data_IF_029683347842
#
_entry.id   IF_029683347842
#
_cell.length_a   1.000
_cell.length_b   1.000
_cell.length_c   1.000
_cell.angle_alpha   90.00
_cell.angle_beta   90.00
_cell.angle_gamma   90.00
#
_symmetry.space_group_name_H-M   'P 1'
#
loop_
_entity.id
_entity.type
_entity.pdbx_description
1 polymer ?
#
# COMPACT_ATOMS: atom_id res chain seq x y z
N UNK A 1 -13.08 -1.27 -2.21
CA UNK A 1 -12.60 -1.62 -1.44
C UNK A 1 -13.45 -1.46 -0.32
N UNK A 2 -13.75 -2.31 0.74
CA UNK A 2 -14.93 -2.14 1.43
C UNK A 2 -14.27 -1.64 2.97
N UNK A 3 -13.98 -1.51 3.99
CA UNK A 3 -13.38 -1.32 5.02
C UNK A 3 -14.09 -2.06 6.56
N UNK A 4 -13.85 -3.54 5.79
CA UNK A 4 -14.48 -4.76 6.64
C UNK A 4 -14.01 -3.99 8.44
N UNK A 5 -15.00 -4.35 9.15
CA UNK A 5 -14.85 -4.10 10.63
C UNK A 5 -15.40 -2.30 10.57
N UNK A 6 -15.39 -1.56 10.07
CA UNK A 6 -15.32 -0.03 10.32
C UNK A 6 -17.03 -0.02 10.09
N UNK A 7 -17.83 0.98 10.83
CA UNK A 7 -19.00 1.01 10.90
C UNK A 7 -19.11 2.11 9.99
N UNK A 8 -20.35 2.56 9.30
CA UNK A 8 -20.53 3.51 8.19
C UNK A 8 -20.15 5.24 9.09
N UNK A 9 -20.50 5.11 10.20
CA UNK A 9 -20.15 6.35 10.84
C UNK A 9 -18.92 6.66 10.85
N UNK A 10 -17.69 5.63 10.72
CA UNK A 10 -16.32 5.98 10.93
C UNK A 10 -15.83 6.11 9.54
N UNK A 11 -16.64 5.20 8.62
CA UNK A 11 -16.30 5.59 7.21
C UNK A 11 -16.36 6.84 6.74
N UNK A 12 -17.92 7.12 6.73
CA UNK A 12 -18.39 8.68 7.04
C UNK A 12 -17.20 9.62 7.17
N UNK A 13 -16.78 9.68 8.70
CA UNK A 13 -15.83 10.43 8.87
C UNK A 13 -14.94 10.76 8.62
N UNK A 14 -14.07 8.93 7.98
CA UNK A 14 -12.80 9.27 7.17
C UNK A 14 -12.82 9.66 5.18
N UNK A 15 -14.08 9.76 5.07
CA UNK A 15 -14.37 9.90 3.79
C UNK A 15 -14.51 11.38 3.55
N UNK A 16 -14.54 12.37 4.65
CA UNK A 16 -15.08 13.70 5.01
C UNK A 16 -13.82 14.21 5.17
N UNK A 17 -12.65 13.42 6.25
CA UNK A 17 -11.75 14.01 6.39
C UNK A 17 -10.77 13.99 5.16
N UNK A 18 -10.78 12.85 4.52
CA UNK A 18 -9.91 12.92 3.24
C UNK A 18 -10.48 13.76 1.85
N UNK A 19 -11.77 14.40 1.67
CA UNK A 19 -12.50 15.77 0.96
C UNK A 19 -12.02 16.49 1.17
N UNK A 20 -11.67 16.38 -0.16
CA UNK A 20 -11.18 18.05 -0.72
C UNK A 20 -10.22 19.10 -0.05
N UNK A 21 -9.03 18.13 0.01
CA UNK A 21 -8.10 18.90 1.21
C UNK A 21 -6.99 19.81 0.24
N UNK A 22 -6.96 20.82 0.71
CA UNK A 22 -5.30 21.75 -0.27
C UNK A 22 -4.60 21.81 0.52
N UNK A 23 -3.15 21.76 -0.08
CA UNK A 23 -1.92 21.51 0.43
C UNK A 23 -1.47 23.06 0.45
N UNK A 24 -0.43 23.15 1.10
CA UNK A 24 0.36 24.68 0.62
C UNK A 24 1.65 24.35 0.94
N UNK A 25 2.86 24.51 0.70
CA UNK A 25 3.99 24.33 0.63
C UNK A 25 4.54 26.02 1.39
N UNK A 26 5.51 25.86 2.72
CA UNK A 26 6.41 27.17 3.60
C UNK A 26 7.75 26.67 3.21
N UNK A 27 8.58 27.61 2.40
CA UNK A 27 9.51 27.68 2.12
C UNK A 27 10.49 28.61 2.29
N UNK A 28 11.57 29.02 3.78
CA UNK A 28 11.93 30.51 3.80
C UNK A 28 10.84 31.16 4.27
N UNK A 29 9.99 31.00 5.05
CA UNK A 29 8.52 31.93 5.68
C UNK A 29 7.73 32.13 4.36
N UNK A 30 8.12 31.99 3.10
CA UNK A 30 7.31 32.26 2.08
C UNK A 30 6.30 30.98 1.61
N UNK A 31 4.87 31.23 1.50
CA UNK A 31 3.48 30.38 1.28
C UNK A 31 3.38 30.67 -0.25
N UNK A 32 3.25 29.31 -0.76
CA UNK A 32 2.99 29.34 -1.92
C UNK A 32 1.82 29.42 -2.56
N UNK A 33 0.99 29.45 -3.23
CA UNK A 33 -0.78 29.44 -3.69
C UNK A 33 -0.74 27.74 -3.13
N UNK A 34 -2.07 27.77 -2.89
CA UNK A 34 -2.46 26.45 -2.14
C UNK A 34 -2.75 25.62 -3.19
N UNK A 35 -3.04 24.26 -3.82
CA UNK A 35 -3.06 23.83 -4.71
C UNK A 35 -3.91 22.27 -3.84
N UNK A 36 -4.97 21.62 -4.60
CA UNK A 36 -5.94 20.73 -4.15
C UNK A 36 -5.06 19.26 -4.39
N UNK A 37 -4.69 18.07 -3.07
CA UNK A 37 -4.90 16.92 -3.27
C UNK A 37 -5.52 16.30 -3.86
N UNK A 38 -5.49 15.88 -4.80
CA UNK A 38 -6.27 14.96 -5.85
C UNK A 38 -6.12 13.10 -5.11
N UNK A 39 -4.76 12.80 -4.79
CA UNK A 39 -4.17 11.36 -4.25
C UNK A 39 -3.41 10.93 -3.68
N UNK A 40 -2.95 12.18 -3.04
CA UNK A 40 -2.31 11.18 -1.66
C UNK A 40 -2.88 11.26 -0.24
N UNK A 41 -2.27 10.52 0.58
CA UNK A 41 -2.57 10.13 2.25
C UNK A 41 -2.07 11.47 2.80
N UNK A 42 -2.73 12.23 3.01
CA UNK A 42 -1.86 13.40 4.15
C UNK A 42 -0.85 12.99 5.02
N UNK A 43 0.51 13.47 4.09
CA UNK A 43 1.62 13.02 4.82
C UNK A 43 1.69 13.85 6.52
N UNK A 44 2.19 13.20 7.14
CA UNK A 44 1.75 13.60 8.91
C UNK A 44 0.70 13.43 9.53
N UNK A 45 -0.02 12.43 9.16
CA UNK A 45 -1.25 12.01 9.92
C UNK A 45 -1.24 10.65 11.14
N UNK A 46 -2.02 10.20 11.68
CA UNK A 46 -2.19 9.29 12.28
C UNK A 46 -2.83 8.29 11.58
N UNK A 47 -4.11 9.04 10.96
CA UNK A 47 -4.90 7.88 10.02
C UNK A 47 -4.03 7.19 8.27
N UNK A 48 -2.85 8.15 8.32
CA UNK A 48 -2.70 7.86 6.83
C UNK A 48 -1.62 6.73 6.42
N UNK A 49 -0.78 6.06 7.97
CA UNK A 49 -0.32 4.94 7.94
C UNK A 49 -1.07 3.53 8.01
N UNK A 50 -2.14 3.72 9.15
CA UNK A 50 -3.10 2.92 9.22
C UNK A 50 -3.86 2.53 7.79
N UNK A 51 -4.32 3.76 7.29
CA UNK A 51 -5.09 3.21 6.10
C UNK A 51 -4.51 2.70 4.94
N UNK A 52 -3.22 3.08 4.74
CA UNK A 52 -2.20 2.44 4.01
C UNK A 52 -1.56 0.99 4.41
N UNK A 53 -1.44 0.69 5.75
CA UNK A 53 -1.24 -0.84 5.72
C UNK A 53 -2.41 -1.38 5.72
N UNK A 54 -3.43 -0.96 5.79
CA UNK A 54 -4.73 -1.60 5.51
C UNK A 54 -4.46 -1.97 3.96
N UNK A 55 -4.57 -1.05 3.24
CA UNK A 55 -4.28 -0.98 1.79
C UNK A 55 -3.64 -1.55 1.36
N UNK A 56 -2.07 -2.03 1.99
CA UNK A 56 -1.47 -3.14 1.92
C UNK A 56 -2.14 -4.52 2.31
N UNK A 57 -2.61 -4.81 3.43
CA UNK A 57 -2.97 -6.38 3.47
C UNK A 57 -4.00 -6.67 2.54
N UNK A 58 -4.60 -5.63 1.84
CA UNK A 58 -6.23 -6.08 0.99
C UNK A 58 -5.29 -6.17 -0.68
N UNK A 59 -4.01 -5.47 -0.29
CA UNK A 59 -3.34 -5.99 -1.98
C UNK A 59 -2.45 -7.28 -1.53
N UNK A 60 -2.18 -8.05 -0.65
CA UNK A 60 -1.49 -8.81 -0.78
C UNK A 60 -2.49 -10.28 -0.67
N UNK A 61 -3.53 -9.97 0.40
CA UNK A 61 -4.97 -10.90 0.45
C UNK A 61 -5.79 -11.23 -0.98
N UNK A 62 -4.89 -10.42 -2.12
CA UNK A 62 -5.40 -10.31 -3.40
C UNK A 62 -4.09 -11.12 -4.28
N UNK A 63 -3.00 -11.21 -3.98
CA UNK A 63 -1.42 -11.23 -4.74
C UNK A 63 -1.24 -12.74 -4.35
N UNK A 64 -0.96 -13.35 -2.98
CA UNK A 64 -0.73 -14.35 -2.59
C UNK A 64 -1.36 -15.40 -2.56
N UNK A 65 -0.96 -16.82 -3.17
CA UNK A 65 -1.34 -17.96 -3.26
C UNK A 65 -0.57 -18.49 -1.98
N UNK A 66 -1.36 -19.59 -1.77
CA UNK A 66 -0.25 -20.23 -0.21
C UNK A 66 0.48 -21.55 -1.17
N UNK A 67 1.00 -21.52 -1.94
CA UNK A 67 2.02 -22.30 -2.51
C UNK A 67 3.48 -21.41 -3.39
N UNK A 68 2.81 -20.19 -3.30
CA UNK A 68 4.21 -19.12 -3.95
C UNK A 68 5.44 -19.27 -2.84
N UNK A 69 5.10 -19.61 -1.70
CA UNK A 69 6.49 -18.93 -0.59
C UNK A 69 7.22 -20.06 -0.40
N UNK A 70 8.04 -19.29 0.43
CA UNK A 70 8.81 -20.27 0.99
C UNK A 70 8.85 -21.30 2.41
N UNK A 71 10.02 -22.26 2.42
CA UNK A 71 8.87 -22.84 3.53
C UNK A 71 9.78 -22.49 5.17
N UNK A 72 9.16 -22.00 5.77
CA UNK A 72 9.22 -21.77 7.02
C UNK A 72 9.51 -22.16 8.45
N UNK A 73 8.51 -23.39 8.70
CA UNK A 73 7.96 -24.51 9.19
C UNK A 73 7.18 -25.18 8.64
N UNK A 74 7.26 -26.62 9.44
CA UNK A 74 5.97 -27.61 8.75
C UNK A 74 4.69 -26.71 8.25
N UNK A 75 4.21 -26.85 7.32
CA UNK A 75 3.14 -26.61 6.76
C UNK A 75 2.94 -25.26 7.16
N UNK A 76 3.64 -24.09 7.07
CA UNK A 76 4.04 -23.04 7.24
C UNK A 76 5.25 -22.28 6.20
N UNK A 77 4.21 -21.32 5.11
CA UNK A 77 5.36 -21.10 4.00
C UNK A 77 4.88 -19.17 4.26
N UNK A 78 5.92 -18.63 3.85
CA UNK A 78 6.02 -16.91 4.14
C UNK A 78 6.48 -16.68 2.73
N UNK A 79 6.00 -15.84 2.63
CA UNK A 79 5.67 -15.06 1.01
C UNK A 79 6.13 -13.94 1.12
N UNK A 80 6.20 -12.90 1.98
CA UNK A 80 6.48 -11.90 2.39
C UNK A 80 6.67 -11.12 3.24
N UNK A 81 7.65 -9.53 3.33
CA UNK A 81 7.98 -9.29 4.49
C UNK A 81 7.57 -8.13 4.01
N UNK A 82 6.90 -6.84 5.05
CA UNK A 82 6.82 -5.68 4.88
C UNK A 82 6.40 -4.64 5.77
N UNK A 83 7.00 -3.47 5.64
CA UNK A 83 7.08 -2.57 6.79
C UNK A 83 6.86 -1.15 6.19
N UNK A 84 5.81 -0.38 6.00
CA UNK A 84 5.22 0.66 5.20
C UNK A 84 5.31 0.65 3.57
N UNK A 85 6.15 1.18 2.80
CA UNK A 85 5.86 0.96 1.31
C UNK A 85 7.12 -0.27 1.49
N UNK A 86 7.96 -0.36 2.08
CA UNK A 86 9.23 -1.48 1.39
C UNK A 86 8.52 -2.49 2.00
N UNK A 87 8.67 -3.55 0.72
CA UNK A 87 8.32 -4.52 0.58
C UNK A 87 9.09 -5.61 0.21
N UNK A 88 9.39 -7.15 0.72
CA UNK A 88 10.08 -7.92 -0.24
C UNK A 88 9.47 -8.71 0.13
N UNK A 89 9.31 -9.60 -1.06
CA UNK A 89 8.61 -10.88 -1.66
C UNK A 89 9.30 -11.78 -1.61
N UNK A 90 8.96 -13.51 -1.45
CA UNK A 90 9.57 -14.44 -1.29
C UNK A 90 9.23 -15.67 -1.65
N UNK A 91 9.68 -16.33 -2.65
CA UNK A 91 9.38 -17.39 -3.55
C UNK A 91 10.23 -18.53 -3.74
N UNK A 92 9.78 -19.61 -4.11
CA UNK A 92 10.56 -20.95 -4.12
C UNK A 92 11.35 -20.88 -5.20
N UNK A 93 10.78 -20.26 -6.38
CA UNK A 93 11.91 -19.73 -8.05
C UNK A 93 11.29 -18.61 -8.28
N UNK A 94 12.46 -17.94 -9.20
CA UNK A 94 12.27 -16.97 -9.99
C UNK A 94 10.78 -16.86 -11.17
N UNK A 95 9.82 -17.95 -11.16
CA UNK A 95 8.83 -17.86 -12.04
C UNK A 95 7.96 -17.54 -11.45
N UNK A 96 7.57 -18.12 -9.91
CA UNK A 96 6.51 -17.91 -9.29
C UNK A 96 7.05 -16.29 -8.40
N UNK A 97 8.01 -15.58 -8.09
CA UNK A 97 8.34 -14.69 -7.95
C UNK A 97 8.38 -13.25 -9.03
N UNK A 98 8.41 -13.92 -10.22
CA UNK A 98 8.15 -12.74 -11.29
C UNK A 98 6.13 -12.88 -11.43
N UNK A 99 5.67 -14.48 -11.30
CA UNK A 99 3.78 -14.04 -11.26
C UNK A 99 3.26 -13.10 -10.33
N UNK A 100 4.27 -13.22 -8.99
CA UNK A 100 3.54 -12.50 -7.60
C UNK A 100 4.01 -11.04 -8.19
N UNK A 101 4.95 -10.85 -8.59
CA UNK A 101 5.30 -9.01 -9.07
C UNK A 101 4.48 -8.88 -9.99
N UNK A 102 4.40 -9.54 -11.05
CA UNK A 102 3.06 -9.11 -12.31
C UNK A 102 2.05 -8.86 -11.95
N UNK A 103 1.28 -9.67 -10.82
CA UNK A 103 0.05 -9.87 -9.96
C UNK A 103 0.06 -8.70 -8.96
N UNK A 104 0.55 -8.23 -8.26
CA UNK A 104 1.13 -6.97 -7.49
C UNK A 104 0.68 -5.70 -7.94
N UNK A 105 1.99 -5.83 -9.22
CA UNK A 105 1.56 -4.95 -10.13
C UNK A 105 -0.33 -4.38 -10.40
N UNK A 106 -0.86 -5.64 -10.88
CA UNK A 106 -2.18 -4.99 -11.36
C UNK A 106 -3.43 -4.94 -9.93
N UNK A 107 -2.98 -5.59 -8.69
CA UNK A 107 -3.79 -5.22 -7.89
C UNK A 107 -3.71 -3.75 -7.12
N UNK A 108 -2.08 -3.15 -7.07
CA UNK A 108 -2.12 -2.05 -6.77
C UNK A 108 -2.54 -0.66 -7.13
N UNK A 109 -2.23 -0.83 -8.88
CA UNK A 109 -3.06 0.17 -9.71
C UNK A 109 -4.86 0.41 -9.01
N UNK A 110 -5.58 -0.12 -8.90
CA UNK A 110 -7.18 0.37 -8.44
C UNK A 110 -7.08 1.42 -7.35
N UNK A 111 -5.59 0.93 -6.32
CA UNK A 111 -5.70 1.46 -4.96
C UNK A 111 -4.73 2.93 -4.93
N UNK A 112 -4.32 3.10 -6.24
CA UNK A 112 -3.36 4.64 -6.64
C UNK A 112 -1.99 3.84 -6.07
N UNK A 113 -1.69 2.59 -6.07
CA UNK A 113 -0.18 2.42 -5.79
C UNK A 113 0.71 1.71 -7.08
N UNK A 114 1.73 1.87 -6.96
CA UNK A 114 2.31 1.52 -8.53
C UNK A 114 4.24 0.79 -8.08
N UNK A 115 4.48 0.19 -8.34
CA UNK A 115 6.22 -0.66 -8.17
C UNK A 115 6.86 0.14 -8.69
N UNK A 116 7.88 1.01 -7.77
CA UNK A 116 8.86 1.73 -8.65
C UNK A 116 10.48 0.80 -8.55
N UNK A 117 10.23 0.54 -9.94
CA UNK A 117 11.36 -0.35 -10.45
C UNK A 117 12.95 0.03 -10.62
N UNK A 118 12.88 1.09 -10.43
CA UNK A 118 14.28 1.78 -9.76
C UNK A 118 14.97 1.46 -8.52
N UNK A 119 14.07 1.23 -7.61
CA UNK A 119 14.64 0.43 -6.75
C UNK A 119 14.06 -0.81 -6.10
N UNK A 120 13.62 -1.68 -7.25
CA UNK A 120 13.49 -2.59 -7.10
C UNK A 120 14.60 -3.74 -7.54
N UNK A 121 14.86 -4.55 -6.20
CA UNK A 121 16.15 -5.50 -6.95
C UNK A 121 15.50 -7.08 -6.30
N UNK A 122 16.34 -7.90 -7.48
CA UNK A 122 16.24 -9.71 -7.10
C UNK A 122 17.38 -10.02 -6.78
N UNK A 123 17.30 -10.73 -5.66
CA UNK A 123 18.63 -11.28 -5.37
C UNK A 123 18.45 -13.34 -5.50
#
# INVERSE_FOLDING_TARGET
MVLDGITPKVNGMIKAYYRSTTAQDLVRIDFFKPFCIRSSARQCRILSPILFNYAIDWIFGNVLHKDDGVVLAPEQLLTDLHFADDITSLASSFGNLQSTVSRLNEVAKPVGLSIYAGKTKVF
#
